data_IF_614703446728
#
_entry.id   IF_614703446728
#
_cell.length_a   1.000
_cell.length_b   1.000
_cell.length_c   1.000
_cell.angle_alpha   90.00
_cell.angle_beta   90.00
_cell.angle_gamma   90.00
#
_symmetry.space_group_name_H-M   'P 1'
#
loop_
_entity.id
_entity.type
_entity.pdbx_description
1 polymer ?
#
# COMPACT_ATOMS: atom_id res chain seq x y z
N UNK A 1 31.99 -28.67 28.64
CA UNK A 1 31.23 -28.83 26.93
C UNK A 1 29.53 -28.37 27.53
N UNK A 2 29.22 -28.71 28.45
CA UNK A 2 27.85 -28.36 28.98
C UNK A 2 27.33 -26.44 29.42
N UNK A 3 28.55 -26.17 29.31
CA UNK A 3 27.96 -24.68 29.79
C UNK A 3 27.83 -23.77 28.38
N UNK A 4 28.62 -23.91 27.17
CA UNK A 4 28.25 -23.20 25.94
C UNK A 4 27.10 -23.61 25.37
N UNK A 5 26.31 -24.99 25.35
CA UNK A 5 24.87 -25.38 24.72
C UNK A 5 24.29 -24.72 25.39
N UNK A 6 24.34 -24.36 26.92
CA UNK A 6 22.70 -23.51 27.79
C UNK A 6 22.90 -22.73 27.61
N UNK A 7 24.07 -21.55 27.02
CA UNK A 7 24.44 -20.22 26.90
C UNK A 7 23.40 -20.52 25.29
N UNK A 8 23.54 -20.67 24.46
CA UNK A 8 22.97 -21.00 23.13
C UNK A 8 21.75 -21.31 23.14
N UNK A 9 21.00 -21.63 23.90
CA UNK A 9 19.75 -21.96 24.00
C UNK A 9 19.15 -21.49 24.97
N UNK A 10 19.92 -20.60 25.56
CA UNK A 10 18.99 -19.54 26.28
C UNK A 10 19.09 -18.23 25.29
N UNK A 11 19.94 -17.81 24.55
CA UNK A 11 20.20 -16.96 23.26
C UNK A 11 18.99 -16.95 22.27
N UNK A 12 18.77 -18.72 21.69
CA UNK A 12 17.37 -19.13 20.87
C UNK A 12 15.81 -18.33 21.55
N UNK A 13 16.17 -18.53 23.16
CA UNK A 13 15.12 -18.66 23.60
C UNK A 13 14.98 -16.85 23.70
N UNK A 14 15.80 -16.33 24.11
CA UNK A 14 15.88 -14.68 23.73
C UNK A 14 15.19 -13.94 23.12
N UNK A 15 15.41 -14.50 21.49
CA UNK A 15 15.54 -14.09 20.64
C UNK A 15 13.64 -14.58 20.08
N UNK A 16 13.60 -15.74 20.06
CA UNK A 16 12.03 -16.18 19.85
C UNK A 16 10.94 -15.42 20.76
N UNK A 17 11.91 -14.86 22.12
CA UNK A 17 10.72 -13.91 22.78
C UNK A 17 10.59 -13.07 22.28
N UNK A 18 11.67 -12.28 21.65
CA UNK A 18 11.63 -10.66 21.09
C UNK A 18 10.72 -10.82 19.87
N UNK A 19 10.26 -11.86 19.21
CA UNK A 19 9.03 -11.83 18.45
C UNK A 19 7.59 -12.01 18.80
N UNK A 20 7.69 -12.05 19.96
CA UNK A 20 6.14 -12.33 21.15
C UNK A 20 6.16 -10.82 21.69
N UNK A 21 6.89 -10.15 21.80
CA UNK A 21 6.47 -8.45 22.13
C UNK A 21 6.20 -8.03 20.66
N UNK A 22 4.57 -8.14 20.50
CA UNK A 22 3.90 -7.08 19.79
C UNK A 22 4.03 -5.71 20.18
N UNK A 23 4.61 -4.90 19.19
CA UNK A 23 4.59 -3.67 19.17
C UNK A 23 3.65 -2.98 20.43
N UNK A 24 4.22 -2.37 21.44
CA UNK A 24 2.73 -1.32 22.74
C UNK A 24 2.69 -0.59 21.48
N UNK A 25 1.20 -0.79 21.13
CA UNK A 25 0.74 0.20 20.66
C UNK A 25 0.41 1.39 22.24
N UNK A 26 1.28 2.23 22.60
CA UNK A 26 1.06 2.82 23.60
C UNK A 26 0.59 4.47 22.81
N UNK A 27 -0.93 3.99 21.73
CA UNK A 27 -1.30 4.96 21.70
C UNK A 27 -2.78 4.59 22.05
N UNK A 28 -3.57 5.59 22.34
CA UNK A 28 -4.73 5.31 23.00
C UNK A 28 -5.60 5.44 22.06
N UNK A 29 -5.42 5.41 20.78
CA UNK A 29 -6.22 5.19 19.61
C UNK A 29 -6.51 3.85 18.98
N UNK A 30 -7.93 3.38 19.11
CA UNK A 30 -7.88 2.41 18.74
C UNK A 30 -8.68 2.62 17.05
N UNK A 31 -8.56 1.96 15.94
CA UNK A 31 -9.48 1.88 14.96
C UNK A 31 -10.20 0.54 14.73
N UNK A 32 -11.75 1.05 15.32
CA UNK A 32 -12.19 0.31 15.47
C UNK A 32 -13.20 -0.34 13.96
N UNK A 33 -13.77 0.90 13.12
CA UNK A 33 -14.00 0.26 11.29
C UNK A 33 -13.50 1.23 10.98
N UNK A 34 -13.12 1.30 9.20
CA UNK A 34 -12.84 1.69 7.88
C UNK A 34 -13.74 1.44 7.20
N UNK A 35 -13.74 2.31 6.19
CA UNK A 35 -14.02 2.14 4.67
C UNK A 35 -13.49 1.04 3.80
N UNK A 36 -11.91 0.59 4.32
CA UNK A 36 -11.06 0.05 3.00
C UNK A 36 -10.18 -0.67 4.09
N UNK A 37 -10.15 -1.94 3.74
CA UNK A 37 -9.16 -2.83 4.56
C UNK A 37 -7.70 -2.03 4.79
N UNK A 38 -7.03 -1.14 3.96
CA UNK A 38 -5.63 -0.60 4.03
C UNK A 38 -6.27 0.67 3.66
N UNK A 39 -5.13 1.72 4.37
CA UNK A 39 -5.26 2.83 4.00
C UNK A 39 -4.81 3.12 2.54
N UNK A 40 -5.19 4.11 1.65
CA UNK A 40 -5.15 4.51 0.10
C UNK A 40 -4.11 4.97 0.04
N UNK A 41 -2.99 4.82 -1.13
CA UNK A 41 -2.42 5.15 -1.66
C UNK A 41 -2.17 6.45 -1.74
N UNK A 42 -2.77 7.33 -1.98
CA UNK A 42 -2.85 8.97 -2.27
C UNK A 42 -3.19 9.27 -0.74
N UNK A 43 -3.75 8.43 0.44
CA UNK A 43 -3.38 8.64 1.51
C UNK A 43 -2.24 8.50 2.60
N UNK A 44 -1.62 7.36 1.90
CA UNK A 44 -0.31 7.12 3.06
C UNK A 44 1.46 7.60 2.11
N UNK A 45 1.23 7.50 0.80
CA UNK A 45 2.55 7.80 0.16
C UNK A 45 2.74 8.94 -0.69
N UNK A 46 1.39 8.84 -1.62
CA UNK A 46 1.93 10.23 -3.11
C UNK A 46 0.36 10.33 -3.35
N UNK A 47 0.22 11.64 -3.06
CA UNK A 47 -1.51 11.90 -4.36
C UNK A 47 -1.52 11.92 -5.65
N UNK A 48 -1.94 11.56 -6.22
CA UNK A 48 -1.96 11.47 -7.98
C UNK A 48 -1.04 12.49 -8.90
N UNK A 49 -0.09 12.22 -9.45
CA UNK A 49 0.51 13.50 -10.12
C UNK A 49 -0.69 13.67 -11.49
N UNK A 50 -0.98 14.84 -11.68
CA UNK A 50 -2.10 15.54 -12.24
C UNK A 50 -1.51 15.41 -14.15
N UNK A 51 -2.50 15.16 -15.04
CA UNK A 51 -1.93 15.02 -16.61
C UNK A 51 -1.97 16.45 -17.60
N UNK A 52 -2.24 17.67 -16.44
CA UNK A 52 -2.19 18.73 -17.29
C UNK A 52 -2.35 19.88 -16.12
N UNK A 53 -2.02 20.54 -16.31
CA UNK A 53 -2.05 22.03 -15.23
C UNK A 53 -3.61 23.10 -14.90
N UNK A 54 -4.62 22.45 -15.54
CA UNK A 54 -5.82 23.38 -15.47
C UNK A 54 -6.53 22.81 -14.03
N UNK A 55 -6.07 21.86 -13.15
CA UNK A 55 -6.63 21.44 -11.56
C UNK A 55 -5.20 20.83 -11.05
N UNK A 56 -5.38 21.29 -9.94
CA UNK A 56 -4.15 20.32 -8.75
C UNK A 56 -5.33 19.64 -7.72
N UNK A 57 -4.48 18.32 -7.38
CA UNK A 57 -5.37 17.59 -6.18
C UNK A 57 -4.97 17.83 -5.03
N UNK A 58 -6.17 18.05 -4.19
CA UNK A 58 -6.19 18.68 -2.90
C UNK A 58 -6.25 17.51 -2.05
N UNK A 59 -6.29 17.25 -0.93
CA UNK A 59 -6.22 16.30 0.53
C UNK A 59 -6.95 17.14 1.26
N UNK A 60 -7.67 16.82 1.74
CA UNK A 60 -8.97 17.18 3.23
C UNK A 60 -9.36 16.24 3.64
N UNK A 61 -9.12 16.43 5.09
CA UNK A 61 -9.26 15.67 6.42
C UNK A 61 -10.22 16.54 7.29
N UNK A 62 -11.18 15.62 7.83
CA UNK A 62 -11.99 16.70 8.60
C UNK A 62 -12.37 14.68 9.83
N UNK A 63 -12.75 15.53 11.17
CA UNK A 63 -12.83 14.53 12.00
C UNK A 63 -14.70 15.04 12.97
N UNK A 64 -15.44 14.01 12.79
CA UNK A 64 -16.85 14.35 13.54
C UNK A 64 -17.28 12.62 14.23
N UNK A 65 -17.88 13.09 15.32
CA UNK A 65 -18.86 11.83 15.76
C UNK A 65 -19.84 11.52 14.92
N UNK A 66 -20.21 12.02 13.57
CA UNK A 66 -21.03 11.08 12.90
C UNK A 66 -20.33 11.49 11.38
N UNK A 67 -20.29 10.26 10.41
CA UNK A 67 -19.88 10.42 9.43
C UNK A 67 -19.94 11.37 8.22
N UNK A 68 -21.69 11.27 8.05
CA UNK A 68 -22.08 12.44 7.44
C UNK A 68 -21.66 13.71 7.77
N UNK A 69 -21.33 14.50 9.01
CA UNK A 69 -20.93 15.18 9.75
C UNK A 69 -19.43 15.66 9.45
N UNK A 70 -18.84 14.24 8.98
CA UNK A 70 -17.35 14.84 8.81
C UNK A 70 -17.21 15.11 7.34
N UNK A 71 -17.95 14.07 6.54
CA UNK A 71 -17.99 14.61 4.74
C UNK A 71 -18.27 16.25 4.61
N UNK A 72 -19.53 16.76 5.33
CA UNK A 72 -19.63 17.94 5.37
C UNK A 72 -18.37 19.00 5.88
N UNK A 73 -17.71 18.67 6.94
CA UNK A 73 -16.84 19.06 7.36
C UNK A 73 -15.32 19.34 6.57
N UNK A 74 -15.37 18.29 5.95
CA UNK A 74 -13.89 17.93 4.67
C UNK A 74 -14.93 19.21 3.68
N UNK A 75 -16.09 19.32 3.03
CA UNK A 75 -16.48 20.48 2.36
C UNK A 75 -16.11 21.73 3.27
N UNK A 76 -16.54 21.72 4.40
CA UNK A 76 -16.22 23.28 4.91
C UNK A 76 -14.54 23.47 4.96
N UNK A 77 -13.87 22.46 4.70
CA UNK A 77 -12.35 22.57 4.92
C UNK A 77 -11.99 22.82 3.70
N UNK A 78 -12.53 22.10 2.60
CA UNK A 78 -12.08 22.17 1.38
C UNK A 78 -12.34 23.72 0.95
N UNK A 79 -13.38 24.50 1.20
CA UNK A 79 -14.03 25.72 1.27
C UNK A 79 -13.15 26.77 1.62
N UNK A 80 -13.02 26.50 2.46
CA UNK A 80 -11.55 27.52 3.65
C UNK A 80 -10.78 27.43 2.47
N UNK A 81 -10.10 26.18 2.36
CA UNK A 81 -8.72 25.69 1.73
C UNK A 81 -8.57 26.96 0.13
N UNK A 82 -9.52 26.92 -0.15
CA UNK A 82 -9.56 27.45 -1.72
C UNK A 82 -10.47 29.09 -1.24
N UNK A 83 -10.63 29.57 -0.41
CA UNK A 83 -10.77 30.57 0.21
C UNK A 83 -9.23 31.62 0.53
N UNK A 84 -9.01 30.72 0.79
CA UNK A 84 -7.32 31.19 1.55
C UNK A 84 -6.44 31.00 0.16
N UNK A 85 -6.50 30.13 -0.39
CA UNK A 85 -5.43 29.45 -2.05
C UNK A 85 -5.60 31.30 -2.55
N UNK A 86 -6.65 31.52 -3.13
CA UNK A 86 -7.19 32.64 -3.61
C UNK A 86 -7.66 33.94 -3.11
N UNK A 87 -7.59 34.16 -2.26
CA UNK A 87 -7.35 34.91 -0.83
C UNK A 87 -8.84 35.42 -1.18
N UNK A 88 -10.22 35.00 -1.19
CA UNK A 88 -11.05 35.28 -1.53
C UNK A 88 -12.15 35.80 0.31
N UNK A 89 -12.91 36.67 0.42
CA UNK A 89 -13.30 36.88 1.60
C UNK A 89 -14.45 36.67 1.44
N UNK A 90 -15.58 35.68 1.27
CA UNK A 90 -16.55 35.68 1.04
C UNK A 90 -17.34 34.15 1.36
N UNK A 91 -19.08 34.26 1.70
CA UNK A 91 -19.81 32.97 1.75
C UNK A 91 -19.35 32.50 0.41
N UNK A 92 -19.59 30.99 0.90
CA UNK A 92 -19.53 30.06 -0.22
C UNK A 92 -20.94 29.19 -0.81
N UNK A 93 -21.38 29.32 -1.67
CA UNK A 93 -22.48 28.35 -1.92
C UNK A 93 -21.92 27.36 -2.92
N UNK A 94 -22.11 26.17 -2.62
CA UNK A 94 -22.05 24.81 -2.66
C UNK A 94 -22.95 24.64 -3.98
N UNK A 95 -22.82 23.89 -5.06
CA UNK A 95 -24.16 23.33 -6.18
C UNK A 95 -23.44 21.84 -6.33
N UNK A 96 -24.25 20.94 -6.34
CA UNK A 96 -23.72 19.42 -6.17
C UNK A 96 -24.51 18.92 -7.86
N UNK A 97 -23.46 18.92 -8.98
CA UNK A 97 -24.06 18.63 -10.06
C UNK A 97 -23.20 16.73 -9.61
N UNK A 98 -24.26 15.76 -10.30
CA UNK A 98 -23.91 14.56 -10.36
C UNK A 98 -24.23 14.49 -11.67
N UNK A 99 -23.11 13.51 -11.95
CA UNK A 99 -22.49 13.32 -13.71
C UNK A 99 -22.75 12.10 -13.81
N UNK A 100 -23.71 11.60 -14.69
CA UNK A 100 -24.54 9.60 -14.87
C UNK A 100 -23.51 9.86 -16.55
N UNK A 101 -22.29 9.22 -16.26
CA UNK A 101 -21.60 8.20 -17.69
C UNK A 101 -22.04 7.02 -17.89
N UNK A 102 -22.49 6.56 -18.89
CA UNK A 102 -22.13 4.97 -19.69
C UNK A 102 -22.54 3.82 -18.52
N UNK A 103 -23.90 4.50 -18.03
CA UNK A 103 -25.31 3.34 -17.48
C UNK A 103 -24.49 3.00 -16.23
N UNK A 104 -23.05 3.30 -16.16
CA UNK A 104 -22.36 3.21 -14.94
C UNK A 104 -22.19 4.03 -13.74
N UNK A 105 -22.89 3.89 -12.52
CA UNK A 105 -22.80 5.05 -11.33
C UNK A 105 -20.96 4.82 -11.08
N UNK A 106 -20.72 6.18 -11.68
CA UNK A 106 -19.32 6.83 -11.55
C UNK A 106 -19.86 8.05 -11.27
N UNK A 107 -20.22 8.10 -9.16
CA UNK A 107 -21.08 8.82 -8.70
C UNK A 107 -19.65 9.77 -8.61
N UNK A 108 -19.47 10.54 -9.51
CA UNK A 108 -18.32 11.72 -10.01
C UNK A 108 -18.78 13.17 -9.45
N UNK A 109 -19.14 13.31 -8.12
CA UNK A 109 -19.96 14.32 -7.44
C UNK A 109 -19.29 15.60 -7.96
N UNK A 110 -19.45 17.05 -8.62
CA UNK A 110 -18.84 17.92 -9.12
C UNK A 110 -19.18 18.72 -8.35
N UNK A 111 -18.65 19.62 -7.13
CA UNK A 111 -19.17 20.38 -6.58
C UNK A 111 -18.79 21.93 -7.27
N UNK A 112 -19.47 23.17 -7.25
CA UNK A 112 -18.86 24.35 -7.57
C UNK A 112 -18.98 25.14 -6.17
N UNK A 113 -18.36 26.02 -5.99
CA UNK A 113 -18.37 27.02 -5.13
C UNK A 113 -18.37 28.26 -5.93
N UNK A 114 -19.71 29.22 -5.32
CA UNK A 114 -20.18 30.61 -5.45
C UNK A 114 -19.45 31.21 -4.76
N UNK A 115 -18.42 32.34 -4.90
CA UNK A 115 -18.15 33.36 -4.26
C UNK A 115 -18.28 34.79 -4.48
N UNK A 116 -19.31 35.41 -4.03
CA UNK A 116 -19.45 37.15 -4.13
C UNK A 116 -18.06 37.46 -3.63
N UNK A 117 -17.78 38.57 -4.44
CA UNK A 117 -16.48 39.53 -3.85
C UNK A 117 -16.96 41.07 -4.34
N UNK A 118 -17.51 41.77 -3.87
CA UNK A 118 -17.88 43.20 -4.06
C UNK A 118 -18.15 43.55 -5.27
N UNK A 119 -18.51 43.02 -6.58
CA UNK A 119 -19.56 43.24 -7.61
C UNK A 119 -18.57 42.07 -8.79
N UNK A 120 -18.02 40.61 -8.04
CA UNK A 120 -17.58 39.71 -9.03
C UNK A 120 -17.72 38.73 -8.29
N UNK A 121 -18.42 37.95 -9.43
CA UNK A 121 -18.94 36.48 -8.57
C UNK A 121 -17.29 35.29 -9.45
N UNK A 122 -16.57 34.51 -8.62
CA UNK A 122 -15.85 33.64 -8.68
C UNK A 122 -16.25 32.19 -8.18
N UNK A 123 -16.13 31.61 -9.27
CA UNK A 123 -16.99 30.19 -9.57
C UNK A 123 -15.82 29.25 -9.50
N UNK A 124 -15.66 28.46 -8.78
CA UNK A 124 -14.48 27.08 -8.17
C UNK A 124 -14.99 25.70 -8.38
N UNK A 125 -14.89 25.22 -9.84
CA UNK A 125 -15.45 23.92 -9.97
C UNK A 125 -14.04 23.28 -9.50
N UNK A 126 -14.97 21.96 -8.61
CA UNK A 126 -14.13 20.64 -7.94
C UNK A 126 -14.60 19.67 -8.20
N UNK A 127 -13.95 18.28 -8.19
CA UNK A 127 -14.42 17.00 -7.95
C UNK A 127 -13.99 16.09 -7.24
N UNK A 128 -14.34 15.16 -6.43
CA UNK A 128 -14.28 14.54 -5.46
C UNK A 128 -13.90 13.35 -6.41
N UNK A 129 -12.85 12.92 -6.10
CA UNK A 129 -12.45 11.28 -7.03
C UNK A 129 -12.10 10.41 -5.64
N UNK A 130 -12.27 10.22 -4.29
CA UNK A 130 -11.91 9.22 -3.81
C UNK A 130 -11.89 9.24 -2.09
N UNK A 131 -13.04 8.37 -0.99
CA UNK A 131 -13.31 8.88 0.09
C UNK A 131 -12.38 7.59 0.96
N UNK A 132 -12.06 8.19 2.14
CA UNK A 132 -11.95 6.86 3.25
C UNK A 132 -12.01 7.64 4.41
N UNK A 133 -12.46 6.94 5.35
CA UNK A 133 -13.03 7.30 6.56
C UNK A 133 -12.48 5.94 7.93
N UNK A 134 -12.03 6.12 8.50
CA UNK A 134 -12.16 5.48 10.03
C UNK A 134 -12.76 5.81 10.91
N UNK A 135 -12.99 5.11 12.29
CA UNK A 135 -13.82 5.06 13.63
C UNK A 135 -12.49 5.07 14.47
N UNK A 136 -12.31 5.77 14.83
CA UNK A 136 -11.25 5.76 16.14
C UNK A 136 -11.78 6.11 17.11
N UNK A 137 -11.63 4.84 18.48
CA UNK A 137 -12.11 5.20 19.53
C UNK A 137 -11.34 5.98 20.42
N UNK A 138 -11.60 7.16 20.71
CA UNK A 138 -10.74 8.12 22.43
C UNK A 138 -11.12 7.35 23.56
N UNK A 139 -10.38 8.01 24.73
CA UNK A 139 -11.22 7.40 25.81
C UNK A 139 -12.07 8.84 26.25
N UNK A 140 -12.83 9.81 25.71
CA UNK A 140 -13.52 10.86 25.70
C UNK A 140 -14.99 10.13 24.34
N UNK A 141 -14.35 9.16 23.66
CA UNK A 141 -15.63 8.73 22.44
C UNK A 141 -14.87 8.92 21.48
N UNK A 142 -15.87 7.83 20.13
CA UNK A 142 -15.37 7.43 19.57
C UNK A 142 -15.70 8.53 18.06
N UNK A 143 -14.91 8.99 17.17
CA UNK A 143 -15.04 9.93 15.93
C UNK A 143 -14.71 9.33 14.60
N UNK A 144 -15.44 9.60 13.61
CA UNK A 144 -15.21 9.34 12.44
C UNK A 144 -14.06 10.78 11.47
N UNK A 145 -12.43 9.72 11.29
CA UNK A 145 -11.79 10.43 10.73
C UNK A 145 -12.21 10.43 9.33
N UNK A 146 -12.37 11.53 8.82
CA UNK A 146 -12.69 11.27 6.73
C UNK A 146 -11.82 12.33 6.09
N UNK A 147 -10.93 11.23 4.96
CA UNK A 147 -10.44 12.17 4.11
C UNK A 147 -10.44 11.94 2.79
N UNK A 148 -10.95 12.53 2.21
CA UNK A 148 -11.16 13.05 1.00
C UNK A 148 -10.16 13.48 -0.32
N UNK A 149 -10.21 13.18 -1.45
CA UNK A 149 -9.36 13.69 -2.62
C UNK A 149 -10.25 14.59 -3.36
N UNK A 150 -9.60 15.54 -3.53
CA UNK A 150 -10.50 16.41 -4.39
C UNK A 150 -9.42 16.49 -5.86
N UNK A 151 -10.34 17.05 -6.63
CA UNK A 151 -9.39 17.85 -7.72
C UNK A 151 -10.19 19.17 -7.56
N UNK A 152 -9.36 20.43 -7.56
CA UNK A 152 -9.82 21.89 -7.71
C UNK A 152 -9.20 22.24 -9.37
N UNK A 153 -10.01 23.12 -8.95
CA UNK A 153 -9.52 23.45 -10.57
C UNK A 153 -9.28 24.92 -10.46
N UNK A 154 -8.01 25.23 -11.41
CA UNK A 154 -7.26 26.41 -11.26
C UNK A 154 -7.95 27.33 -13.00
N UNK A 155 -8.19 26.59 -13.46
CA UNK A 155 -9.10 27.42 -14.55
C UNK A 155 -10.44 27.47 -14.49
N UNK A 156 -11.45 28.26 -15.53
CA UNK A 156 -12.63 28.19 -15.16
C UNK A 156 -13.30 27.02 -16.41
N UNK A 157 -12.67 26.28 -17.20
CA UNK A 157 -13.05 25.37 -17.37
C UNK A 157 -11.84 24.20 -17.53
N UNK A 158 -12.23 23.78 -16.96
CA UNK A 158 -11.29 22.61 -15.87
C UNK A 158 -11.17 21.40 -16.57
N UNK A 159 -9.81 20.57 -17.07
CA UNK A 159 -9.81 19.12 -17.44
C UNK A 159 -9.54 18.17 -16.70
N UNK A 160 -10.34 18.04 -15.76
CA UNK A 160 -10.24 16.61 -14.78
C UNK A 160 -9.78 15.51 -15.15
N UNK A 161 -8.82 14.72 -14.73
CA UNK A 161 -8.57 13.62 -14.55
C UNK A 161 -9.38 12.38 -14.22
N UNK A 162 -9.44 11.50 -15.34
CA UNK A 162 -10.22 10.20 -15.37
C UNK A 162 -9.40 9.19 -14.87
N UNK A 163 -9.28 8.89 -13.18
CA UNK A 163 -9.03 8.44 -12.41
C UNK A 163 -10.46 7.04 -12.03
N UNK A 164 -9.45 6.07 -11.97
CA UNK A 164 -9.69 4.70 -11.37
C UNK A 164 -9.61 3.91 -10.61
N UNK A 165 -10.20 3.38 -9.84
CA UNK A 165 -9.40 2.92 -8.12
C UNK A 165 -9.11 1.40 -8.57
N UNK A 166 -8.28 1.09 -8.48
CA UNK A 166 -7.91 -0.72 -8.26
C UNK A 166 -7.14 -1.23 -6.82
N UNK A 167 -7.10 -1.98 -6.91
CA UNK A 167 -6.58 -3.07 -5.54
C UNK A 167 -5.37 -4.25 -6.48
N UNK A 168 -5.47 -4.39 -7.75
CA UNK A 168 -4.62 -5.23 -8.08
C UNK A 168 -3.38 -4.59 -8.60
N UNK A 169 -2.33 -5.57 -8.45
CA UNK A 169 -1.07 -4.99 -8.52
C UNK A 169 -0.37 -5.94 -9.94
N UNK A 170 -1.12 -6.98 -10.53
CA UNK A 170 -0.72 -8.12 -10.88
C UNK A 170 0.83 -8.26 -10.81
N UNK A 171 1.44 -8.78 -11.89
CA UNK A 171 2.90 -9.57 -11.71
C UNK A 171 4.08 -8.41 -11.58
N UNK A 172 3.84 -7.57 -11.25
CA UNK A 172 4.45 -6.76 -10.56
C UNK A 172 4.66 -6.59 -9.10
N UNK A 173 4.17 -7.25 -8.58
CA UNK A 173 4.06 -7.59 -7.14
C UNK A 173 4.70 -8.88 -7.01
N UNK A 174 4.95 -9.86 -7.57
CA UNK A 174 5.57 -11.40 -8.21
C UNK A 174 6.66 -10.58 -8.47
N UNK A 175 7.13 -10.28 -9.80
CA UNK A 175 8.37 -9.77 -10.07
C UNK A 175 9.27 -9.39 -8.32
N UNK A 176 8.33 -8.68 -7.87
CA UNK A 176 9.30 -7.88 -7.18
C UNK A 176 9.34 -9.15 -5.27
N UNK A 177 8.28 -10.14 -5.23
CA UNK A 177 8.62 -11.04 -4.45
C UNK A 177 9.63 -12.02 -4.54
N UNK A 178 10.26 -12.30 -6.28
CA UNK A 178 11.51 -13.13 -6.54
C UNK A 178 12.50 -12.72 -6.80
N UNK A 179 12.70 -11.61 -6.67
CA UNK A 179 14.06 -10.78 -5.77
C UNK A 179 14.42 -10.75 -4.73
N UNK A 180 13.44 -10.64 -3.81
CA UNK A 180 13.38 -10.31 -2.09
C UNK A 180 12.18 -10.78 -1.75
N UNK A 181 12.15 -12.14 -1.04
CA UNK A 181 10.73 -12.59 0.04
C UNK A 181 10.10 -11.57 0.66
N UNK A 182 8.67 -11.34 0.40
CA UNK A 182 8.17 -10.13 1.21
C UNK A 182 8.29 -8.91 0.45
N UNK A 183 9.16 -8.48 -0.43
CA UNK A 183 9.16 -7.49 -1.07
C UNK A 183 7.46 -6.89 -1.40
N UNK A 184 7.00 -8.06 -2.61
CA UNK A 184 6.03 -7.50 -3.19
C UNK A 184 4.86 -7.39 -2.30
N UNK A 185 4.59 -8.06 -0.79
CA UNK A 185 4.25 -7.56 0.03
C UNK A 185 3.91 -6.46 0.37
N UNK A 186 5.10 -5.79 0.99
CA UNK A 186 5.42 -4.32 1.46
C UNK A 186 5.25 -3.54 0.16
N UNK A 187 5.23 -4.02 -0.94
CA UNK A 187 4.92 -2.92 -1.91
C UNK A 187 3.44 -2.64 -2.33
N UNK A 188 2.56 -3.93 -2.05
CA UNK A 188 0.83 -3.50 -1.80
C UNK A 188 0.64 -3.18 -0.58
N UNK A 189 1.63 -2.49 0.40
CA UNK A 189 1.22 -2.04 1.67
C UNK A 189 1.01 -2.48 2.67
N UNK A 190 1.31 -4.51 2.47
CA UNK A 190 0.95 -5.08 3.69
C UNK A 190 2.40 -5.13 4.13
N UNK A 191 3.15 -4.09 4.91
CA UNK A 191 4.48 -4.33 5.37
C UNK A 191 4.40 -5.53 6.40
N UNK A 192 3.48 -5.56 7.16
CA UNK A 192 3.59 -7.00 8.36
C UNK A 192 3.40 -7.89 7.77
N UNK A 193 2.72 -8.49 6.51
CA UNK A 193 3.19 -9.52 5.97
C UNK A 193 4.66 -9.94 5.89
N UNK A 194 4.85 -8.78 4.68
CA UNK A 194 5.99 -8.84 4.16
C UNK A 194 7.00 -8.89 4.95
N UNK A 195 7.12 -8.22 6.38
CA UNK A 195 8.33 -8.36 7.16
C UNK A 195 8.51 -9.85 7.55
N UNK A 196 7.04 -10.39 7.60
CA UNK A 196 6.97 -12.09 8.73
C UNK A 196 7.98 -12.73 7.63
N UNK A 197 7.40 -12.55 6.53
CA UNK A 197 7.79 -13.46 5.23
C UNK A 197 9.60 -13.02 5.21
N UNK A 198 10.06 -11.94 5.21
CA UNK A 198 11.27 -11.70 5.02
C UNK A 198 12.36 -12.27 6.07
N UNK A 199 11.85 -12.25 7.51
CA UNK A 199 12.11 -12.50 8.62
C UNK A 199 12.30 -14.48 8.84
N UNK A 200 10.91 -14.85 8.40
CA UNK A 200 11.37 -16.15 8.37
C UNK A 200 12.23 -16.86 7.39
N UNK A 201 12.32 -15.98 6.29
CA UNK A 201 13.40 -16.46 4.93
C UNK A 201 14.85 -16.34 5.90
N UNK A 202 15.07 -15.45 6.27
CA UNK A 202 16.46 -14.96 6.66
C UNK A 202 16.76 -15.73 8.05
N UNK A 203 15.76 -16.15 9.15
CA UNK A 203 15.78 -17.16 10.17
C UNK A 203 16.40 -18.60 9.36
N UNK A 204 15.24 -19.26 8.61
CA UNK A 204 15.53 -20.23 7.90
C UNK A 204 16.74 -20.46 7.19
N UNK A 205 17.47 -18.95 6.47
CA UNK A 205 18.96 -18.71 5.76
C UNK A 205 19.76 -19.20 7.28
N UNK A 206 19.40 -18.41 7.73
CA UNK A 206 20.58 -18.50 9.50
C UNK A 206 20.85 -20.05 9.91
N UNK A 207 19.32 -20.79 9.88
CA UNK A 207 19.32 -22.17 10.52
C UNK A 207 19.88 -23.06 9.43
N UNK A 208 20.23 -22.71 8.21
CA UNK A 208 20.99 -23.46 7.02
C UNK A 208 22.02 -23.51 7.37
N UNK A 209 22.24 -22.30 7.09
CA UNK A 209 24.56 -21.99 7.62
C UNK A 209 24.59 -22.79 9.27
N UNK A 210 23.76 -22.47 10.28
CA UNK A 210 24.36 -22.98 11.25
C UNK A 210 24.22 -24.23 11.27
N UNK A 211 23.27 -25.16 11.02
CA UNK A 211 23.21 -26.58 11.11
C UNK A 211 24.63 -27.11 10.29
N UNK A 212 24.50 -26.50 9.14
CA UNK A 212 25.95 -27.11 8.38
C UNK A 212 27.29 -27.01 8.59
N UNK A 213 27.16 -25.47 9.52
CA UNK A 213 28.44 -25.63 10.53
C UNK A 213 28.69 -26.39 11.66
N UNK A 214 27.68 -26.85 12.14
CA UNK A 214 27.67 -27.76 13.33
C UNK A 214 28.07 -28.85 12.69
N UNK A 215 27.03 -29.26 11.65
CA UNK A 215 27.32 -31.01 11.18
C UNK A 215 28.77 -30.67 10.72
N UNK A 216 29.69 -29.62 9.99
CA UNK A 216 30.84 -30.09 9.47
C UNK A 216 31.66 -29.97 10.75
N UNK A 217 31.67 -29.58 12.03
CA UNK A 217 32.25 -29.81 13.31
C UNK A 217 32.19 -31.20 13.57
N UNK A 218 31.26 -31.62 13.85
CA UNK A 218 30.81 -32.73 14.37
C UNK A 218 31.65 -34.02 13.36
N UNK A 219 31.31 -33.18 12.24
CA UNK A 219 32.39 -34.88 11.12
C UNK A 219 33.83 -34.11 11.20
N UNK A 220 34.25 -33.63 11.72
CA UNK A 220 35.64 -33.25 12.12
C UNK A 220 36.25 -33.90 13.11
N UNK A 221 35.59 -33.53 14.51
CA UNK A 221 35.45 -34.36 15.47
C UNK A 221 35.21 -36.22 15.59
N UNK A 222 34.75 -36.34 14.62
CA UNK A 222 34.94 -37.63 14.44
C UNK A 222 36.02 -37.95 13.58
N UNK A 223 36.91 -37.70 12.98
CA UNK A 223 37.97 -37.76 12.46
C UNK A 223 38.90 -37.30 13.40
N UNK A 224 38.97 -37.09 13.95
CA UNK A 224 40.26 -36.58 15.44
C UNK A 224 39.75 -36.97 16.34
N UNK A 225 38.36 -38.47 16.95
CA UNK A 225 38.38 -39.10 18.11
C UNK A 225 37.57 -39.84 17.52
N UNK A 226 38.33 -41.58 16.67
CA UNK A 226 37.78 -42.19 16.60
C UNK A 226 37.34 -43.18 17.62
N UNK A 227 37.50 -43.30 18.93
CA UNK A 227 36.88 -44.03 20.12
C UNK A 227 35.55 -43.94 20.50
N UNK A 228 34.76 -42.37 20.06
CA UNK A 228 33.29 -41.63 19.61
C UNK A 228 32.54 -41.31 18.29
N UNK A 229 33.63 -42.47 17.61
CA UNK A 229 32.62 -42.06 16.32
C UNK A 229 31.44 -42.13 15.93
N UNK A 230 30.92 -43.21 16.46
CA UNK A 230 29.46 -43.54 16.64
C UNK A 230 28.56 -42.15 17.24
N UNK A 231 29.00 -41.87 18.21
CA UNK A 231 27.91 -40.69 18.93
C UNK A 231 28.18 -39.33 18.15
N UNK A 232 29.63 -39.17 17.41
CA UNK A 232 29.37 -37.92 16.55
C UNK A 232 28.91 -38.27 15.57
N UNK A 233 28.69 -39.29 14.68
CA UNK A 233 27.69 -39.13 13.49
C UNK A 233 26.69 -38.90 14.11
N UNK A 234 26.00 -39.66 14.53
CA UNK A 234 24.26 -39.56 14.98
C UNK A 234 24.23 -38.32 15.36
N UNK A 235 25.09 -37.47 16.02
CA UNK A 235 25.24 -35.83 16.42
C UNK A 235 25.13 -35.08 14.85
N UNK A 236 26.07 -35.30 13.93
CA UNK A 236 26.17 -34.82 12.59
C UNK A 236 25.10 -34.99 11.82
N UNK A 237 24.38 -36.01 11.46
CA UNK A 237 23.00 -36.91 11.53
C UNK A 237 21.86 -35.65 11.52
N UNK A 238 22.08 -35.64 12.72
CA UNK A 238 20.68 -34.98 13.34
C UNK A 238 20.97 -33.15 13.07
N UNK A 239 21.94 -32.84 12.66
CA UNK A 239 22.13 -31.55 12.11
C UNK A 239 21.46 -31.16 10.48
N UNK A 240 22.52 -32.47 9.77
CA UNK A 240 21.67 -32.61 8.66
C UNK A 240 20.81 -32.72 8.30
N UNK A 241 19.30 -33.27 9.05
CA UNK A 241 18.27 -33.77 9.38
C UNK A 241 17.43 -32.53 9.37
N UNK A 242 18.27 -31.22 10.55
CA UNK A 242 17.80 -30.12 10.86
C UNK A 242 18.20 -29.00 9.58
N UNK A 243 19.05 -29.07 8.71
CA UNK A 243 19.65 -28.50 7.60
C UNK A 243 18.07 -28.37 6.05
N UNK A 244 18.18 -29.56 6.42
CA UNK A 244 17.19 -30.31 4.82
C UNK A 244 15.78 -30.07 5.25
N UNK A 245 15.30 -29.60 6.63
CA UNK A 245 14.09 -29.45 6.75
C UNK A 245 14.27 -28.02 7.25
N UNK A 246 15.34 -26.82 7.50
CA UNK A 246 15.13 -25.69 7.19
C UNK A 246 15.17 -25.41 5.98
N UNK A 247 15.89 -25.80 4.55
CA UNK A 247 15.89 -25.62 3.32
C UNK A 247 14.56 -26.08 3.06
N UNK A 248 13.66 -27.24 3.73
CA UNK A 248 12.15 -27.54 2.67
C UNK A 248 11.34 -26.40 3.46
N UNK A 249 11.43 -25.78 4.36
CA UNK A 249 10.45 -24.65 5.24
C UNK A 249 11.12 -23.90 4.40
N UNK A 250 12.01 -23.62 3.93
CA UNK A 250 12.75 -22.41 3.33
C UNK A 250 11.80 -22.16 1.74
N UNK A 251 11.94 -23.32 0.97
CA UNK A 251 11.23 -23.88 -0.11
C UNK A 251 10.01 -23.35 -0.59
N UNK A 252 9.41 -23.64 0.88
CA UNK A 252 7.67 -23.61 0.76
C UNK A 252 7.28 -22.36 1.01
N UNK A 253 7.89 -21.53 2.41
CA UNK A 253 7.61 -20.26 2.39
C UNK A 253 8.03 -19.30 1.24
N UNK A 254 9.29 -19.64 -0.04
CA UNK A 254 9.54 -19.13 -0.78
C UNK A 254 7.99 -19.25 -1.42
N UNK A 255 7.76 -20.33 -2.07
CA UNK A 255 6.80 -20.77 -2.95
C UNK A 255 5.71 -20.01 -2.71
N UNK A 256 4.99 -20.11 -1.36
CA UNK A 256 3.66 -19.47 -0.92
C UNK A 256 3.71 -17.64 -1.14
N UNK A 257 5.00 -16.98 -0.68
CA UNK A 257 5.23 -15.90 -1.22
C UNK A 257 5.03 -15.33 -2.20
N UNK A 258 5.24 -16.06 -3.37
CA UNK A 258 4.99 -15.82 -4.79
C UNK A 258 3.92 -15.87 -5.12
N UNK A 259 3.07 -17.20 -4.54
CA UNK A 259 1.33 -17.20 -4.59
C UNK A 259 0.82 -15.85 -4.57
N UNK A 260 1.00 -15.80 -2.66
CA UNK A 260 0.49 -14.88 -2.20
C UNK A 260 0.37 -13.19 -2.98
N UNK A 261 1.89 -13.04 -3.36
CA UNK A 261 2.06 -11.99 -4.19
C UNK A 261 1.37 -11.77 -5.28
N UNK A 262 1.04 -12.77 -6.14
CA UNK A 262 -0.17 -12.47 -7.35
C UNK A 262 -1.46 -12.68 -6.81
N UNK A 263 -1.85 -13.06 -6.15
CA UNK A 263 -3.44 -13.51 -5.88
C UNK A 263 -4.37 -12.74 -4.32
N UNK A 264 -2.66 -11.94 -3.72
CA UNK A 264 -3.31 -11.24 -2.80
C UNK A 264 -4.12 -9.81 -3.48
N UNK A 265 -4.84 -8.82 -2.74
CA UNK A 265 -5.29 -7.41 -3.43
C UNK A 265 -4.08 -6.65 -2.28
N UNK A 266 -3.77 -5.37 -3.09
CA UNK A 266 -2.73 -4.80 -2.14
C UNK A 266 -4.13 -3.26 -1.72
N UNK A 267 -3.05 -2.47 -1.32
CA UNK A 267 -3.69 -0.93 -1.14
C UNK A 267 -4.40 -0.74 -2.24
N UNK A 268 -5.45 0.14 -2.19
CA UNK A 268 -6.29 1.05 -3.39
C UNK A 268 -5.41 1.84 -3.63
N UNK A 269 -5.07 2.20 -5.28
CA UNK A 269 -4.01 3.20 -5.74
C UNK A 269 -5.14 3.54 -7.27
N UNK A 270 -5.03 4.95 -7.28
CA UNK A 270 -5.34 5.75 -8.15
C UNK A 270 -4.26 5.31 -9.67
N UNK A 271 -5.30 5.01 -10.82
CA UNK A 271 -4.76 4.33 -12.02
C UNK A 271 -5.52 5.67 -12.99
N UNK A 272 -4.86 6.83 -13.27
CA UNK A 272 -4.96 7.58 -14.43
C UNK A 272 -5.26 7.04 -15.72
N UNK A 273 -6.28 6.92 -16.14
CA UNK A 273 -6.86 6.55 -17.57
C UNK A 273 -5.88 7.47 -18.66
N UNK A 274 -5.40 7.80 -19.40
CA UNK A 274 -4.71 8.68 -20.40
C UNK A 274 -5.72 8.04 -21.59
N UNK A 275 -6.54 8.70 -22.50
CA UNK A 275 -7.46 8.15 -23.15
C UNK A 275 -6.07 8.11 -24.81
N UNK A 276 -6.08 6.87 -24.69
CA UNK A 276 -5.31 6.65 -25.75
C UNK A 276 -6.43 6.88 -26.90
N UNK A 277 -6.11 8.09 -27.94
CA UNK A 277 -6.92 8.23 -29.21
C UNK A 277 -5.47 7.27 -30.42
N UNK A 278 -6.46 6.17 -30.30
CA UNK A 278 -6.05 5.35 -32.09
C UNK A 278 -7.39 5.96 -32.98
N UNK A 279 -5.81 6.53 -34.04
CA UNK A 279 -6.88 7.20 -35.36
C UNK A 279 -6.15 6.34 -36.07
N UNK A 280 -7.18 6.02 -37.39
CA UNK A 280 -6.97 5.19 -38.30
C UNK A 280 -7.67 6.20 -39.60
N UNK A 281 -6.23 6.67 -40.64
CA UNK A 281 -6.23 7.70 -41.60
C UNK A 281 -5.76 7.35 -43.21
N UNK A 282 -6.96 6.88 -43.94
CA UNK A 282 -6.21 6.85 -45.18
C UNK A 282 -5.28 7.62 -45.82
N UNK A 283 -3.73 6.56 -46.15
CA UNK A 283 -2.97 7.34 -46.50
C UNK A 283 -2.42 6.97 -48.11
N UNK A 284 -3.25 8.27 -48.72
CA UNK A 284 -2.43 8.37 -50.36
C UNK A 284 -1.44 9.24 -50.46
N UNK A 285 -0.39 8.10 -51.28
CA UNK A 285 1.10 8.34 -51.75
C UNK A 285 1.35 7.51 -52.41
N UNK A 286 2.35 6.93 -53.08
CA UNK A 286 3.43 6.12 -53.69
C UNK A 286 2.91 4.86 -53.48
N UNK A 287 2.26 4.32 -52.48
CA UNK A 287 1.57 2.75 -51.89
C UNK A 287 0.43 3.45 -51.39
N UNK A 288 -0.99 2.91 -51.49
CA UNK A 288 -1.76 3.29 -51.22
C UNK A 288 -2.20 2.41 -49.90
N UNK A 289 -2.61 2.79 -48.73
CA UNK A 289 -2.18 2.23 -47.40
C UNK A 289 -2.99 2.71 -46.57
N UNK A 290 -2.89 2.35 -45.20
CA UNK A 290 -4.00 2.61 -44.07
C UNK A 290 -2.82 2.90 -43.09
N UNK A 291 -2.69 4.43 -42.83
CA UNK A 291 -2.10 5.02 -41.75
C UNK A 291 -2.50 4.52 -40.14
N UNK A 292 -2.32 3.94 -39.35
CA UNK A 292 -1.99 4.19 -37.46
C UNK A 292 -1.60 5.39 -36.64
N UNK A 293 -2.04 6.32 -36.11
CA UNK A 293 -1.45 6.77 -35.23
C UNK A 293 -2.24 6.63 -33.59
N UNK A 294 -1.49 6.55 -33.01
CA UNK A 294 -1.80 6.50 -31.72
C UNK A 294 -0.53 7.71 -31.20
N UNK A 295 -1.24 8.07 -30.35
CA UNK A 295 -1.45 9.74 -29.61
C UNK A 295 -1.18 9.02 -28.63
N UNK A 296 -0.09 9.40 -27.01
CA UNK A 296 -0.20 9.14 -26.37
C UNK A 296 -0.53 10.15 -25.02
#
# INVERSE_FOLDING_TARGET
MKKTVLKIGRMVAIASSCFLFGFVDASAQKILRKSENMRPVWLVSKTPETTNETFHYQLVEAENESLEKARHDCLLALSRYIGQAWKISGEAETDIRMEQKNGAYTESSVYNFHYKIENEEISVTTTKYDEYWEYVYYPGGGRYHCYVLFGVADVPVPRFDRLSFTRKYGVRGMVRSLIVPGWGQMYKGSTVKGLCILGGEVLLAGGIIVSESLRSSYVKKMHEQPKHQQTYNTKADNWENVRNVCIGAAAALYVYNLIDAIVMNGRKRAVVHRPVQFAMYPSVGECNGVSFALNF
#
